data_IF_588630822747
#
_entry.id   IF_588630822747
#
_cell.length_a   1.000
_cell.length_b   1.000
_cell.length_c   1.000
_cell.angle_alpha   90.00
_cell.angle_beta   90.00
_cell.angle_gamma   90.00
#
_symmetry.space_group_name_H-M   'P 1'
#
loop_
_entity.id
_entity.type
_entity.pdbx_description
1 polymer ?
#
# COMPACT_ATOMS: atom_id res chain seq x y z
N UNK A 1 -9.22 -31.63 0.08
CA UNK A 1 -8.40 -30.63 0.56
C UNK A 1 -7.14 -30.17 -0.30
N UNK A 2 -6.33 -30.93 -1.99
CA UNK A 2 -5.68 -30.06 -2.50
C UNK A 2 -5.80 -29.45 -3.05
N UNK A 3 -7.06 -29.08 -3.86
CA UNK A 3 -7.53 -28.29 -5.22
C UNK A 3 -7.23 -26.91 -4.73
N UNK A 4 -7.20 -26.77 -3.46
CA UNK A 4 -7.79 -25.26 -2.93
C UNK A 4 -6.27 -24.27 -2.36
N UNK A 5 -5.01 -25.29 -2.05
CA UNK A 5 -4.17 -24.93 -2.67
C UNK A 5 -3.37 -24.04 -3.20
N UNK A 6 -3.42 -25.03 -4.65
CA UNK A 6 -2.82 -24.20 -5.97
C UNK A 6 -3.83 -22.88 -6.49
N UNK A 7 -4.63 -22.63 -5.93
CA UNK A 7 -5.29 -21.43 -6.83
C UNK A 7 -4.88 -20.37 -5.39
N UNK A 8 -4.35 -20.97 -3.86
CA UNK A 8 -3.64 -19.50 -3.46
C UNK A 8 -2.34 -19.17 -3.56
N UNK A 9 -1.72 -19.99 -4.74
CA UNK A 9 -0.54 -19.33 -4.99
C UNK A 9 -0.52 -18.19 -6.44
N UNK A 10 -1.64 -18.00 -6.73
CA UNK A 10 -2.04 -16.75 -8.00
C UNK A 10 -2.74 -16.01 -7.52
N UNK A 11 -2.98 -15.28 -6.31
CA UNK A 11 -3.56 -14.27 -5.53
C UNK A 11 -3.07 -14.27 -4.12
N UNK A 12 -1.99 -13.47 -3.80
CA UNK A 12 -2.23 -13.05 -2.45
C UNK A 12 -2.67 -11.79 -2.39
N UNK A 13 -4.09 -12.63 -1.23
CA UNK A 13 -4.75 -11.09 -0.66
C UNK A 13 -4.87 -11.96 0.41
N UNK A 14 -3.99 -10.95 1.28
CA UNK A 14 -4.46 -11.04 2.45
C UNK A 14 -5.23 -9.48 3.17
N UNK A 15 -6.12 -10.01 3.87
CA UNK A 15 -6.94 -9.20 4.83
C UNK A 15 -5.96 -8.91 6.00
N UNK A 16 -5.20 -8.28 6.25
CA UNK A 16 -4.18 -8.13 7.54
C UNK A 16 -4.64 -7.68 9.01
N UNK A 17 -3.66 -8.14 9.56
CA UNK A 17 -3.80 -6.70 10.21
C UNK A 17 -2.96 -5.87 10.82
N UNK A 18 -1.92 -5.66 11.23
CA UNK A 18 -1.57 -4.55 11.40
C UNK A 18 0.20 -4.76 10.18
N UNK A 19 0.52 -3.45 9.38
CA UNK A 19 1.38 -3.63 8.42
C UNK A 19 3.04 -4.56 7.75
N UNK A 20 3.04 -4.97 9.27
CA UNK A 20 4.18 -6.18 9.88
C UNK A 20 4.04 -7.20 9.08
N UNK A 21 2.24 -7.67 8.31
CA UNK A 21 2.60 -8.43 6.94
C UNK A 21 2.29 -8.28 6.18
N UNK A 22 2.98 -7.27 5.87
CA UNK A 22 3.72 -7.24 4.26
C UNK A 22 4.72 -7.51 3.78
N UNK A 23 5.73 -7.71 5.46
CA UNK A 23 6.90 -8.18 4.78
C UNK A 23 7.29 -9.71 4.51
N UNK A 24 6.55 -10.40 5.53
CA UNK A 24 6.73 -11.93 5.12
C UNK A 24 6.04 -12.09 3.26
N UNK A 25 5.09 -11.82 3.07
CA UNK A 25 4.50 -11.15 1.78
C UNK A 25 5.79 -11.09 0.60
N UNK A 26 6.07 -9.64 0.88
CA UNK A 26 7.41 -9.27 -0.33
C UNK A 26 8.42 -10.17 0.08
N UNK A 27 8.77 -10.86 0.66
CA UNK A 27 10.19 -12.11 0.87
C UNK A 27 9.91 -12.73 0.18
N UNK A 28 8.19 -13.26 0.20
CA UNK A 28 7.71 -14.53 -0.61
C UNK A 28 7.62 -14.26 -2.56
N UNK A 29 7.49 -12.95 -2.25
CA UNK A 29 7.75 -12.55 -3.81
C UNK A 29 8.65 -12.43 -4.42
N UNK A 30 9.96 -11.52 -3.20
CA UNK A 30 11.03 -11.35 -3.99
C UNK A 30 11.75 -13.08 -4.44
N UNK A 31 11.32 -13.74 -3.62
CA UNK A 31 11.89 -15.21 -3.96
C UNK A 31 11.25 -15.94 -5.18
N UNK A 32 10.05 -15.62 -6.06
CA UNK A 32 9.85 -15.92 -7.22
C UNK A 32 9.56 -14.74 -8.89
N UNK A 33 10.09 -13.62 -8.10
CA UNK A 33 9.57 -12.19 -9.27
C UNK A 33 11.24 -11.49 -9.19
N UNK A 34 11.86 -12.03 -8.12
CA UNK A 34 13.41 -10.70 -8.02
C UNK A 34 12.44 -9.79 -7.32
N UNK A 35 13.26 -8.81 -6.74
CA UNK A 35 12.47 -7.27 -6.45
C UNK A 35 11.70 -6.72 -7.15
N UNK A 36 10.77 -6.16 -6.84
CA UNK A 36 9.47 -6.01 -6.96
C UNK A 36 9.34 -4.16 -6.74
N UNK A 37 8.01 -3.86 -7.86
CA UNK A 37 8.00 -2.46 -7.50
C UNK A 37 6.82 -2.25 -6.41
N UNK A 38 6.69 -0.99 -5.94
CA UNK A 38 5.95 -0.55 -4.45
C UNK A 38 4.97 0.24 -4.84
N UNK A 39 4.09 0.04 -4.88
CA UNK A 39 3.13 1.35 -4.38
C UNK A 39 2.51 0.91 -3.12
N UNK A 40 2.68 1.87 -2.46
CA UNK A 40 2.54 1.93 -1.18
C UNK A 40 1.24 3.39 -0.45
N UNK A 41 0.17 3.39 0.20
CA UNK A 41 -0.87 3.95 0.62
C UNK A 41 -1.03 3.89 1.73
N UNK A 42 -0.15 5.15 2.31
CA UNK A 42 -0.61 5.47 4.05
C UNK A 42 0.00 6.59 4.12
N UNK A 43 -1.09 6.81 5.70
CA UNK A 43 -0.37 7.88 6.31
C UNK A 43 0.97 8.35 6.92
N UNK A 44 1.80 7.11 7.16
CA UNK A 44 2.83 6.98 7.72
C UNK A 44 3.68 6.47 6.71
N UNK A 45 5.22 6.44 6.39
CA UNK A 45 5.95 6.20 5.99
C UNK A 45 6.69 4.51 5.87
N UNK A 46 6.49 3.78 7.17
CA UNK A 46 6.99 3.01 7.81
C UNK A 46 8.21 2.29 7.57
N UNK A 47 8.99 3.15 7.26
CA UNK A 47 10.71 3.38 7.47
C UNK A 47 11.61 3.42 8.82
N UNK A 48 10.65 3.55 9.83
CA UNK A 48 12.02 3.67 11.27
C UNK A 48 12.83 2.23 11.55
N UNK A 49 14.24 2.74 12.02
CA UNK A 49 15.20 2.10 12.21
C UNK A 49 14.01 0.76 12.89
N UNK A 50 13.34 1.55 14.06
CA UNK A 50 13.10 0.42 15.38
C UNK A 50 12.28 1.06 15.47
N UNK A 51 11.13 0.39 16.20
CA UNK A 51 9.79 1.05 17.29
C UNK A 51 9.52 -0.07 18.47
N UNK A 52 9.10 0.32 19.78
CA UNK A 52 9.20 -0.03 20.64
C UNK A 52 10.49 -1.11 21.36
N UNK A 53 11.26 -1.33 21.16
CA UNK A 53 12.94 -1.74 20.90
C UNK A 53 12.99 -2.40 19.81
N UNK A 54 11.84 -3.38 18.65
CA UNK A 54 11.74 -3.94 17.94
C UNK A 54 12.65 -3.91 16.83
N UNK A 55 13.07 -4.54 15.43
CA UNK A 55 13.55 -4.19 14.43
C UNK A 55 12.16 -4.53 13.60
N UNK A 56 11.18 -5.21 13.49
CA UNK A 56 9.87 -5.48 12.80
C UNK A 56 8.82 -5.27 13.57
N UNK A 57 8.21 -3.93 13.21
CA UNK A 57 7.13 -3.50 13.80
C UNK A 57 6.45 -2.57 12.64
N UNK A 58 4.72 -2.77 12.75
CA UNK A 58 4.08 -2.10 11.30
C UNK A 58 4.81 -1.03 11.09
N UNK A 59 5.38 0.22 12.25
CA UNK A 59 6.77 1.48 11.29
C UNK A 59 7.61 1.11 10.68
N UNK A 60 7.73 -0.18 10.49
CA UNK A 60 9.58 -0.60 10.18
C UNK A 60 9.81 -1.44 8.93
N UNK A 61 8.52 -1.63 8.62
CA UNK A 61 8.12 -2.75 7.30
C UNK A 61 9.10 -2.62 6.46
N UNK A 62 8.54 -1.25 5.68
CA UNK A 62 9.71 -1.49 4.36
C UNK A 62 10.89 -0.76 4.43
N UNK A 63 11.44 -0.34 5.62
CA UNK A 63 12.65 -0.36 5.64
C UNK A 63 13.43 -1.16 6.15
N UNK A 64 12.58 -2.47 6.18
CA UNK A 64 13.41 -3.94 6.34
C UNK A 64 13.31 -4.95 4.82
N UNK A 65 12.41 -3.98 4.15
CA UNK A 65 12.09 -4.64 2.78
C UNK A 65 13.03 -4.00 1.88
N UNK A 66 13.48 -2.90 2.36
CA UNK A 66 14.71 -2.69 1.50
C UNK A 66 16.00 -2.58 1.77
N UNK A 67 16.48 -2.71 3.40
CA UNK A 67 17.27 -3.55 3.29
C UNK A 67 18.12 -4.97 2.69
N UNK A 68 16.58 -5.39 2.71
CA UNK A 68 16.66 -7.06 2.42
C UNK A 68 16.80 -6.97 0.69
N UNK A 69 16.30 -5.85 0.22
CA UNK A 69 16.61 -6.13 -1.73
C UNK A 69 15.55 -6.35 -1.95
N UNK A 70 14.07 -6.64 -1.57
CA UNK A 70 12.82 -7.13 -1.81
C UNK A 70 12.53 -6.12 -2.66
N UNK A 71 12.65 -4.72 -2.91
CA UNK A 71 12.32 -3.74 -3.48
C UNK A 71 12.94 -2.86 -4.57
N UNK A 72 12.23 -2.72 -5.68
CA UNK A 72 13.12 -1.37 -6.48
C UNK A 72 13.20 -0.10 -6.22
N UNK A 73 13.64 0.05 -5.41
CA UNK A 73 13.50 1.71 -4.25
C UNK A 73 13.07 2.58 -5.68
N UNK A 74 13.65 2.69 -7.15
CA UNK A 74 13.56 3.72 -7.40
C UNK A 74 11.89 3.57 -8.48
N UNK A 75 11.36 2.34 -7.80
CA UNK A 75 10.30 2.02 -8.49
C UNK A 75 8.96 1.90 -7.24
N UNK A 76 9.31 2.76 -6.27
CA UNK A 76 8.64 2.44 -5.09
C UNK A 76 8.32 3.99 -4.57
N UNK A 77 6.69 4.10 -4.57
CA UNK A 77 5.76 4.91 -4.52
C UNK A 77 4.85 4.81 -3.13
N UNK A 78 5.39 6.11 -2.41
CA UNK A 78 4.75 6.46 -0.97
C UNK A 78 3.49 7.83 -1.04
N UNK A 79 2.07 7.23 -1.14
CA UNK A 79 1.56 8.45 -1.37
C UNK A 79 0.49 8.31 -0.46
N UNK A 80 0.14 9.49 0.06
CA UNK A 80 -0.73 10.26 1.44
C UNK A 80 -0.13 9.88 2.47
N UNK A 81 1.59 10.35 2.73
CA UNK A 81 2.32 10.40 3.95
C UNK A 81 1.88 12.12 4.17
N UNK A 82 2.15 11.58 5.71
CA UNK A 82 1.44 12.89 6.60
C UNK A 82 1.39 12.92 8.03
N UNK A 83 1.57 12.11 8.17
CA UNK A 83 2.20 11.53 10.01
C UNK A 83 3.12 12.35 10.25
N UNK A 84 3.28 12.86 11.26
CA UNK A 84 3.89 13.36 12.05
C UNK A 84 4.58 12.26 12.91
N UNK A 85 6.13 11.84 12.09
CA UNK A 85 7.20 11.11 12.60
C UNK A 85 7.67 11.48 13.39
N UNK A 86 8.70 10.34 13.66
CA UNK A 86 9.62 11.01 15.63
C UNK A 86 10.48 11.72 15.05
N UNK A 87 10.76 11.69 13.57
CA UNK A 87 11.92 12.89 13.48
C UNK A 87 11.20 14.17 12.25
N UNK A 88 11.62 15.72 11.89
CA UNK A 88 11.35 16.03 10.63
C UNK A 88 11.85 15.51 9.68
N UNK A 89 12.91 14.50 9.03
CA UNK A 89 12.97 14.14 7.74
C UNK A 89 12.65 12.69 7.87
N UNK A 90 11.71 11.99 8.48
CA UNK A 90 11.38 11.26 8.92
C UNK A 90 10.43 10.59 6.94
N UNK A 91 10.47 11.27 6.28
CA UNK A 91 10.49 11.15 4.68
C UNK A 91 11.75 11.08 3.81
N UNK A 92 12.97 11.86 4.38
CA UNK A 92 13.94 12.02 3.78
C UNK A 92 14.48 10.73 3.25
N UNK A 93 14.72 10.04 4.47
CA UNK A 93 14.82 8.43 4.01
C UNK A 93 14.59 7.61 3.10
N UNK A 94 13.38 7.74 3.04
CA UNK A 94 12.65 7.07 1.58
C UNK A 94 13.35 7.66 0.64
N UNK A 95 13.00 9.07 -0.04
CA UNK A 95 13.85 9.33 -0.74
C UNK A 95 15.29 9.58 -1.15
N UNK A 96 16.42 9.19 -0.06
CA UNK A 96 17.50 8.88 0.16
C UNK A 96 17.55 7.28 -1.13
N UNK A 97 16.75 6.49 -0.55
CA UNK A 97 16.76 5.24 -1.16
C UNK A 97 16.09 5.89 -2.97
N UNK A 98 15.78 6.29 -3.51
CA UNK A 98 15.22 6.47 -4.10
C UNK A 98 13.82 6.90 -4.38
N UNK A 99 13.38 6.26 -3.52
CA UNK A 99 11.99 6.18 -3.84
C UNK A 99 10.97 7.70 -3.87
N UNK A 100 9.83 7.89 -4.62
CA UNK A 100 8.89 8.72 -4.58
C UNK A 100 7.93 9.08 -3.49
N UNK A 101 7.76 9.87 -2.83
CA UNK A 101 7.02 10.21 -1.71
C UNK A 101 5.98 11.38 -1.88
N UNK A 102 4.85 11.12 -2.44
CA UNK A 102 3.33 11.99 -2.55
C UNK A 102 3.07 11.80 -1.02
N UNK A 103 2.99 13.56 -1.14
CA UNK A 103 2.21 13.66 0.29
C UNK A 103 0.81 14.00 0.32
N UNK A 104 -0.01 13.76 1.21
CA UNK A 104 -1.52 13.83 1.14
C UNK A 104 -1.85 15.26 0.75
N UNK A 105 -1.02 16.67 0.88
CA UNK A 105 -1.16 17.54 0.75
C UNK A 105 -1.10 17.71 -0.95
N UNK A 106 -0.32 17.34 -1.61
CA UNK A 106 -0.04 17.04 -2.77
C UNK A 106 -1.53 16.54 -3.46
N UNK A 107 -2.12 15.27 -3.15
CA UNK A 107 -2.95 15.06 -3.08
C UNK A 107 -4.89 16.11 -3.08
N UNK A 108 -4.72 16.55 -2.11
CA UNK A 108 -5.48 17.47 -2.22
C UNK A 108 -6.31 17.98 -3.39
N UNK A 109 -7.81 18.22 -3.20
CA UNK A 109 -8.44 18.89 -4.02
C UNK A 109 -8.42 18.92 -5.94
N UNK A 110 -7.87 17.14 -5.88
CA UNK A 110 -7.53 16.92 -7.10
C UNK A 110 -7.75 15.69 -7.76
N UNK A 111 -7.83 15.10 -8.94
CA UNK A 111 -7.87 14.01 -9.19
C UNK A 111 -6.66 13.43 -9.18
N UNK A 112 -6.01 12.20 -8.86
CA UNK A 112 -4.84 11.87 -8.77
C UNK A 112 -4.84 10.49 -9.97
N UNK A 113 -5.89 10.70 -10.80
CA UNK A 113 -5.56 9.95 -12.56
C UNK A 113 -3.97 10.54 -13.19
N UNK A 114 -3.66 11.84 -13.28
CA UNK A 114 -2.67 12.14 -14.21
C UNK A 114 -1.52 11.60 -13.61
N UNK A 115 -1.53 11.19 -12.08
CA UNK A 115 0.05 10.97 -11.00
C UNK A 115 0.28 9.37 -11.31
N UNK A 116 -1.16 8.62 -10.54
CA UNK A 116 -1.09 7.40 -11.50
C UNK A 116 -0.67 6.70 -13.17
N UNK A 117 -0.66 7.77 -14.23
CA UNK A 117 -0.32 7.46 -15.26
C UNK A 117 0.80 7.77 -15.13
N UNK A 118 1.97 8.98 -14.85
CA UNK A 118 2.78 9.08 -14.56
C UNK A 118 3.95 7.40 -13.63
N UNK A 119 3.26 7.31 -13.00
CA UNK A 119 3.41 5.77 -12.11
C UNK A 119 3.91 5.13 -12.87
N UNK A 120 2.30 4.80 -13.77
CA UNK A 120 2.59 3.61 -14.38
C UNK A 120 3.73 3.06 -15.34
N UNK A 121 4.04 4.70 -15.92
CA UNK A 121 5.05 4.83 -17.30
C UNK A 121 6.56 4.73 -16.63
N UNK A 122 6.67 5.54 -15.06
CA UNK A 122 7.88 5.02 -14.59
C UNK A 122 8.33 3.29 -14.26
N UNK A 123 6.90 2.50 -13.61
CA UNK A 123 6.82 0.85 -13.23
C UNK A 123 7.02 0.42 -14.72
N UNK A 124 6.51 0.56 -15.16
CA UNK A 124 6.38 -0.48 -17.14
C UNK A 124 5.14 -1.54 -16.98
N UNK A 125 4.99 -1.88 -17.19
CA UNK A 125 3.66 -2.94 -17.76
C UNK A 125 4.30 -4.76 -17.50
N UNK A 126 5.42 -4.87 -17.59
CA UNK A 126 6.22 -5.98 -17.30
C UNK A 126 6.99 -6.05 -15.81
N UNK A 127 7.06 -5.37 -14.92
CA UNK A 127 7.96 -5.01 -13.63
C UNK A 127 6.52 -5.89 -12.61
N UNK A 128 7.36 -6.66 -12.18
CA UNK A 128 6.44 -7.16 -10.70
C UNK A 128 5.97 -6.00 -9.86
N UNK A 129 4.81 -5.61 -9.23
CA UNK A 129 4.63 -4.68 -8.86
C UNK A 129 4.10 -5.38 -7.58
N UNK A 130 4.00 -4.92 -6.31
CA UNK A 130 2.98 -5.12 -5.14
C UNK A 130 2.59 -3.76 -4.85
N UNK A 131 1.06 -3.85 -4.22
CA UNK A 131 0.12 -2.70 -4.26
C UNK A 131 -0.02 -2.84 -2.32
N UNK A 132 0.21 -2.41 -1.56
CA UNK A 132 -0.22 -2.21 -0.54
C UNK A 132 -0.90 -1.13 0.40
N UNK A 133 -2.50 -0.98 0.98
CA UNK A 133 -2.62 0.07 1.00
C UNK A 133 -3.03 -0.05 2.71
N UNK A 134 -2.54 0.84 3.17
CA UNK A 134 -3.13 1.58 4.63
C UNK A 134 -4.35 1.44 4.76
N UNK A 135 -4.88 1.25 5.38
CA UNK A 135 -6.53 2.22 5.73
C UNK A 135 -6.40 3.46 6.39
N UNK A 136 -5.36 4.13 7.22
CA UNK A 136 -5.77 5.06 7.77
C UNK A 136 -4.60 6.02 6.77
N UNK A 137 -4.66 5.89 5.08
CA UNK A 137 -4.12 6.92 4.10
C UNK A 137 -5.19 7.36 3.80
N UNK A 138 -6.39 6.74 4.11
CA UNK A 138 -7.65 7.83 4.00
C UNK A 138 -7.96 8.70 4.74
N UNK A 139 -8.63 9.85 4.61
CA UNK A 139 -8.83 10.47 6.07
C UNK A 139 -10.03 9.71 6.80
N UNK A 140 -9.69 10.04 8.52
CA UNK A 140 -10.69 9.65 9.58
C UNK A 140 -11.91 10.11 9.24
N UNK A 141 -12.57 10.86 8.70
CA UNK A 141 -13.54 11.29 8.44
C UNK A 141 -14.60 10.09 7.20
N UNK A 142 -13.80 9.22 6.83
CA UNK A 142 -14.30 8.31 5.89
C UNK A 142 -13.78 6.66 6.30
N UNK A 143 -12.91 6.76 6.79
CA UNK A 143 -12.13 5.85 7.58
C UNK A 143 -11.64 5.70 8.61
N UNK A 144 -12.27 6.02 10.38
CA UNK A 144 -12.09 5.91 11.41
C UNK A 144 -11.57 5.13 11.89
N UNK A 145 -11.56 3.48 11.71
CA UNK A 145 -11.91 2.24 12.21
C UNK A 145 -10.30 1.94 11.96
N UNK A 146 -8.86 2.72 12.40
CA UNK A 146 -7.73 2.17 12.52
C UNK A 146 -7.02 2.73 14.09
N UNK A 147 -5.72 1.68 13.60
CA UNK A 147 -5.09 2.32 15.04
C UNK A 147 -4.50 3.91 14.91
N UNK A 148 -4.24 4.15 13.95
CA UNK A 148 -3.03 5.59 13.84
C UNK A 148 -3.63 6.38 13.12
N UNK A 149 -5.32 7.17 13.39
CA UNK A 149 -5.73 8.42 12.14
C UNK A 149 -4.95 9.58 12.07
N UNK A 150 -5.20 10.05 11.00
CA UNK A 150 -4.29 10.86 10.70
C UNK A 150 -5.02 11.84 10.06
N UNK A 151 -5.51 12.79 10.31
CA UNK A 151 -6.50 13.88 9.62
C UNK A 151 -5.78 14.83 8.47
N UNK A 152 -6.52 14.57 7.16
CA UNK A 152 -6.29 15.61 6.14
C UNK A 152 -5.63 14.42 5.12
N UNK A 153 -6.36 13.56 5.49
CA UNK A 153 -5.94 12.42 4.44
C UNK A 153 -6.69 11.96 3.26
N UNK A 154 -6.48 11.13 2.55
CA UNK A 154 -7.16 10.73 0.93
C UNK A 154 -8.65 10.59 0.90
N UNK A 155 -9.48 10.95 0.21
CA UNK A 155 -10.69 10.68 -0.03
C UNK A 155 -10.85 9.63 -0.44
N UNK A 156 -12.36 8.88 -0.18
CA UNK A 156 -12.39 7.63 -0.81
C UNK A 156 -12.49 7.29 -1.93
N UNK A 157 -12.45 8.42 -2.97
CA UNK A 157 -12.81 8.79 -4.50
C UNK A 157 -11.35 8.58 -5.05
N UNK A 158 -10.19 9.28 -4.40
CA UNK A 158 -8.75 9.18 -4.62
C UNK A 158 -8.04 7.56 -4.47
N UNK A 159 -8.58 7.33 -2.86
CA UNK A 159 -8.33 6.02 -2.71
C UNK A 159 -8.82 4.93 -3.72
N UNK A 160 -9.87 4.88 -4.56
CA UNK A 160 -10.63 4.25 -5.87
C UNK A 160 -10.04 4.41 -7.07
N UNK A 161 -9.53 5.69 -6.74
CA UNK A 161 -8.64 6.61 -8.56
C UNK A 161 -7.15 5.35 -8.40
N UNK A 162 -6.63 5.73 -6.94
CA UNK A 162 -5.17 4.98 -7.00
C UNK A 162 -5.18 3.30 -7.59
N UNK A 163 -6.22 3.04 -6.42
CA UNK A 163 -6.19 1.74 -6.92
C UNK A 163 -6.55 1.16 -8.69
N UNK A 164 -7.59 1.86 -9.16
CA UNK A 164 -7.97 1.57 -10.37
C UNK A 164 -6.72 2.00 -11.62
N UNK A 165 -5.89 2.90 -10.99
CA UNK A 165 -4.90 3.79 -11.91
C UNK A 165 -3.81 2.62 -11.71
N UNK A 166 -3.81 1.70 -11.06
CA UNK A 166 -2.97 0.18 -11.09
C UNK A 166 -3.40 -0.40 -11.97
N UNK A 167 -4.31 -0.34 -12.78
CA UNK A 167 -4.50 -1.36 -13.51
C UNK A 167 -3.59 -1.06 -14.95
N UNK A 168 -3.77 -2.04 -15.37
CA UNK A 168 -2.37 -2.29 -16.65
C UNK A 168 -0.98 -2.65 -15.69
N UNK A 169 -0.48 -2.28 -14.72
CA UNK A 169 0.72 -2.97 -14.10
C UNK A 169 0.74 -4.43 -13.77
N UNK A 170 2.10 -5.12 -13.93
CA UNK A 170 2.03 -6.42 -13.44
C UNK A 170 1.90 -6.85 -12.46
N UNK A 171 0.57 -6.38 -11.30
CA UNK A 171 0.41 -6.54 -9.86
C UNK A 171 0.85 -8.27 -9.81
N UNK A 172 1.45 -8.86 -8.71
CA UNK A 172 2.07 -10.09 -8.22
C UNK A 172 1.18 -10.51 -7.19
N UNK A 173 0.56 -8.92 -6.20
CA UNK A 173 0.35 -9.05 -5.04
C UNK A 173 -0.50 -7.95 -4.33
N UNK A 174 -1.42 -7.79 -3.63
CA UNK A 174 -1.78 -6.56 -3.26
C UNK A 174 -2.12 -6.95 -1.65
N UNK A 175 -2.29 -5.74 -0.52
CA UNK A 175 -2.88 -5.95 0.47
C UNK A 175 -3.73 -5.10 0.86
N UNK A 176 -4.68 -5.11 1.73
CA UNK A 176 -4.94 -3.96 2.55
C UNK A 176 -5.14 -4.11 4.19
N UNK A 177 -4.25 -2.87 4.76
CA UNK A 177 -3.71 -2.95 6.37
C UNK A 177 -4.30 -2.30 7.29
N UNK A 178 -4.30 -2.17 8.11
CA UNK A 178 -4.23 -1.28 9.50
C UNK A 178 -6.29 -1.31 9.58
N UNK A 179 -7.22 -2.32 9.17
CA UNK A 179 -8.19 -2.21 9.67
C UNK A 179 -8.51 -2.38 11.18
N UNK A 180 -8.76 -1.73 11.68
CA UNK A 180 -9.29 -2.15 13.34
C UNK A 180 -10.82 -2.04 13.66
N UNK A 181 -11.51 -3.33 13.68
CA UNK A 181 -12.85 -3.36 13.60
C UNK A 181 -13.09 -3.05 15.26
N UNK A 182 -12.52 -2.68 16.28
CA UNK A 182 -12.85 -2.33 17.71
C UNK A 182 -12.69 -0.57 17.57
N UNK A 183 -12.15 -0.29 16.68
CA UNK A 183 -12.37 1.23 16.43
C UNK A 183 -13.53 1.52 15.34
N UNK A 184 -14.31 0.67 14.47
CA UNK A 184 -15.14 0.81 13.80
C UNK A 184 -16.39 1.04 14.01
N UNK A 185 -17.23 1.61 14.72
CA UNK A 185 -18.19 1.63 15.57
C UNK A 185 -19.36 1.69 14.62
N UNK A 186 -19.08 1.98 13.08
CA UNK A 186 -20.06 2.05 12.03
C UNK A 186 -20.13 1.32 10.95
N UNK A 187 -19.19 0.38 11.27
CA UNK A 187 -18.80 -0.60 10.03
C UNK A 187 -18.58 0.07 8.91
N UNK A 188 -18.60 1.78 8.84
CA UNK A 188 -18.47 2.26 7.50
C UNK A 188 -17.05 2.03 6.63
N UNK A 189 -15.54 1.67 7.67
CA UNK A 189 -14.12 1.43 7.70
C UNK A 189 -14.03 0.10 6.90
N UNK A 190 -14.80 -0.61 7.65
CA UNK A 190 -14.46 -2.08 7.11
C UNK A 190 -15.65 -1.89 5.70
N UNK A 191 -16.60 -1.18 5.67
CA UNK A 191 -17.38 -2.00 4.14
C UNK A 191 -16.21 -0.79 3.38
N UNK A 192 -15.36 0.46 3.46
CA UNK A 192 -15.20 0.93 2.54
C UNK A 192 -13.59 0.07 2.35
N UNK A 193 -13.02 -0.57 3.29
CA UNK A 193 -11.74 -1.78 2.95
C UNK A 193 -12.58 -3.10 2.26
N UNK A 194 -13.38 -3.63 2.52
CA UNK A 194 -13.80 -4.50 1.35
C UNK A 194 -14.55 -4.12 -0.12
N UNK A 195 -14.61 -2.77 -0.35
CA UNK A 195 -14.60 -2.40 -1.59
C UNK A 195 -13.37 -1.89 -2.07
N UNK A 196 -12.55 -1.93 -1.40
CA UNK A 196 -11.04 -1.20 -2.02
C UNK A 196 -10.35 -2.43 -2.47
N UNK A 197 -11.06 -3.78 -1.64
CA UNK A 197 -10.02 -4.56 -1.57
C UNK A 197 -10.92 -5.51 -2.93
N UNK A 198 -12.29 -5.25 -3.38
CA UNK A 198 -12.86 -6.02 -4.47
C UNK A 198 -12.33 -5.20 -5.87
N UNK A 199 -11.82 -3.75 -5.42
CA UNK A 199 -11.29 -3.10 -6.72
C UNK A 199 -9.96 -3.41 -7.24
N UNK A 200 -9.09 -3.86 -6.21
CA UNK A 200 -7.57 -4.44 -6.10
C UNK A 200 -8.38 -5.68 -6.85
N UNK A 201 -8.95 -6.85 -6.70
CA UNK A 201 -8.59 -7.81 -6.99
C UNK A 201 -9.27 -7.75 -9.17
N UNK A 202 -10.33 -6.68 -9.32
CA UNK A 202 -10.25 -5.58 -10.63
C UNK A 202 -9.49 -5.29 -11.50
N UNK A 203 -8.60 -5.09 -10.71
CA UNK A 203 -6.86 -4.87 -11.34
C UNK A 203 -6.09 -5.43 -11.33
N UNK A 204 -6.02 -6.91 -11.08
CA UNK A 204 -4.88 -7.74 -11.38
C UNK A 204 -5.00 -8.46 -12.65
N UNK A 205 -3.34 -8.55 -13.08
CA UNK A 205 -4.23 -9.15 -14.43
C UNK A 205 -5.11 -10.13 -14.96
N UNK A 206 -5.15 -10.18 -15.92
CA UNK A 206 -6.17 -10.94 -17.15
C UNK A 206 -7.81 -10.77 -16.77
N UNK A 207 -8.52 -9.88 -15.58
CA UNK A 207 -8.92 -9.95 -15.08
C UNK A 207 -9.72 -8.55 -16.63
N UNK A 208 -11.06 -8.76 -16.64
CA UNK A 208 -11.70 -8.64 -17.97
C UNK A 208 -12.69 -7.44 -17.62
N UNK A 209 -12.40 -5.82 -18.04
CA UNK A 209 -12.93 -4.88 -18.00
C UNK A 209 -14.28 -4.88 -18.56
N UNK A 210 -15.66 -4.40 -18.22
CA UNK A 210 -16.73 -4.61 -18.97
C UNK A 210 -16.63 -2.79 -18.89
N UNK A 211 -16.46 -2.16 -20.11
CA UNK A 211 -16.69 -0.84 -20.39
C UNK A 211 -18.06 -0.18 -20.10
#
# INVERSE_FOLDING_TARGET
HYPLRRQRQMCIRDRGGDHTCSLPVLRSLAKVHGPVALVHVDAHADINDEMFGEKIAHGTVFRRAIEEGLIETNKMFQIGLRATGYAADDFDWSREQGATVITAEECWYRSLAPMMDQIRDTIGPDTPTYLTFDIDGLDPSVAPGTGTPEPGGLSASQGLEIIRGCYGLNLVGCDLMEVSPPYDTTGNTSLLAANLLFEMLCSLPGCIRRN
#
